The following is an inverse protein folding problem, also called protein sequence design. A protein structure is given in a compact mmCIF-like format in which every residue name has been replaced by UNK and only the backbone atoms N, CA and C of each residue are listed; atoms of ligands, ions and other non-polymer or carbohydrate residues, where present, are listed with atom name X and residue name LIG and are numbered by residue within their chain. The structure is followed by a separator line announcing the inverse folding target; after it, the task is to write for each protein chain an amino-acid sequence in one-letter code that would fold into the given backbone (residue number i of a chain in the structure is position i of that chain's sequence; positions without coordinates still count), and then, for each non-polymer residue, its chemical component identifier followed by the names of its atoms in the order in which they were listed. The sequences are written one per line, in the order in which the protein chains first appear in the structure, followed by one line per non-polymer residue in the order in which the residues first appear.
data_IF_807433071124
#
_entry.id   IF_807433071124
#
_cell.length_a   1.000
_cell.length_b   1.000
_cell.length_c   1.000
_cell.angle_alpha   90.00
_cell.angle_beta   90.00
_cell.angle_gamma   90.00
#
_symmetry.space_group_name_H-M   'P 1'
#
loop_
_entity.id
_entity.type
_entity.pdbx_description
1 polymer ?
#
# COMPACT_ATOMS: atom_id res chain seq x y z
N UNK A 1 14.65 26.55 -28.87
CA UNK A 1 14.48 26.99 -27.54
C UNK A 1 14.68 25.85 -26.62
N UNK A 2 15.70 25.99 -25.83
CA UNK A 2 15.89 25.88 -24.39
C UNK A 2 15.31 26.15 -23.01
N UNK A 3 14.06 25.82 -23.00
CA UNK A 3 13.57 25.84 -21.81
C UNK A 3 14.09 25.76 -20.45
N UNK A 4 14.97 26.72 -19.90
CA UNK A 4 15.54 26.06 -18.34
C UNK A 4 14.30 25.88 -17.80
N UNK A 5 14.41 25.01 -17.02
CA UNK A 5 13.25 24.39 -15.73
C UNK A 5 13.82 25.71 -14.40
N UNK A 6 12.58 26.55 -14.22
CA UNK A 6 12.59 27.31 -13.34
C UNK A 6 12.66 26.48 -11.87
N UNK A 7 13.57 26.65 -10.95
CA UNK A 7 13.56 25.54 -9.61
C UNK A 7 11.95 26.22 -9.22
N UNK A 8 11.40 25.02 -9.00
CA UNK A 8 10.12 25.27 -8.15
C UNK A 8 10.16 25.70 -6.75
N UNK A 9 10.07 26.69 -5.89
CA UNK A 9 10.23 27.24 -5.18
C UNK A 9 9.21 26.96 -4.12
N UNK A 10 8.86 25.81 -4.27
CA UNK A 10 8.02 25.29 -2.81
C UNK A 10 8.35 24.36 -1.60
N UNK A 11 7.93 24.26 -0.75
CA UNK A 11 8.53 23.59 0.59
C UNK A 11 8.27 22.13 0.24
N UNK A 12 9.06 20.93 0.03
CA UNK A 12 8.64 19.53 -0.36
C UNK A 12 7.71 19.17 0.68
N UNK A 13 7.43 19.86 2.47
CA UNK A 13 6.87 18.80 3.11
C UNK A 13 5.50 19.87 3.26
N UNK A 14 4.84 19.69 2.34
CA UNK A 14 3.02 20.14 3.07
C UNK A 14 2.51 18.93 3.34
N UNK A 15 1.67 19.15 4.10
CA UNK A 15 0.48 18.33 4.83
C UNK A 15 0.16 17.32 4.14
N UNK A 16 -0.05 17.70 2.82
CA UNK A 16 -0.25 16.37 2.09
C UNK A 16 0.64 15.31 1.33
N UNK A 17 2.05 15.77 1.75
CA UNK A 17 3.09 14.47 1.63
C UNK A 17 3.14 14.15 2.74
N UNK A 18 3.18 14.58 4.02
CA UNK A 18 2.47 14.05 5.09
C UNK A 18 1.74 12.92 5.35
N UNK A 19 0.40 12.89 4.94
CA UNK A 19 -1.00 11.77 4.52
C UNK A 19 -0.23 11.23 3.38
N UNK A 20 0.54 11.11 2.40
CA UNK A 20 1.06 10.40 1.75
C UNK A 20 2.51 9.30 2.71
N UNK A 21 3.32 9.80 3.40
CA UNK A 21 4.38 9.48 3.94
C UNK A 21 3.79 8.60 5.38
N UNK A 22 2.56 9.15 5.84
CA UNK A 22 1.57 7.89 6.79
C UNK A 22 1.74 6.75 6.31
N UNK A 23 0.45 7.02 5.03
CA UNK A 23 0.08 6.35 4.03
C UNK A 23 1.54 4.55 4.05
N UNK A 24 2.71 5.79 3.53
CA UNK A 24 3.68 4.58 2.95
C UNK A 24 3.91 3.77 4.28
N UNK A 25 4.10 5.03 5.63
CA UNK A 25 4.72 3.79 6.86
C UNK A 25 3.75 2.68 7.51
N UNK A 26 2.29 3.04 7.18
CA UNK A 26 1.63 1.80 7.30
C UNK A 26 1.66 1.02 6.69
N UNK A 27 1.92 0.97 4.88
CA UNK A 27 2.41 -0.25 4.28
C UNK A 27 3.52 -0.97 4.26
N UNK A 28 4.52 -0.20 5.11
CA UNK A 28 5.82 -0.91 5.50
C UNK A 28 5.54 -1.31 6.44
N UNK A 29 4.86 -1.14 7.61
CA UNK A 29 4.32 -1.74 8.74
C UNK A 29 3.49 -2.81 8.55
N UNK A 30 2.81 -2.85 7.94
CA UNK A 30 1.92 -4.64 7.24
C UNK A 30 2.79 -5.26 6.31
N UNK A 31 3.50 -4.48 5.87
CA UNK A 31 4.60 -5.83 5.39
C UNK A 31 5.37 -6.53 6.06
N UNK A 32 5.89 -5.28 7.19
CA UNK A 32 6.93 -6.10 8.22
C UNK A 32 5.61 -7.03 8.95
N UNK A 33 4.68 -7.12 9.67
CA UNK A 33 3.92 -8.13 10.17
C UNK A 33 3.59 -9.18 9.31
N UNK A 34 3.43 -9.17 7.77
CA UNK A 34 3.45 -9.73 6.78
C UNK A 34 4.40 -10.97 6.47
N UNK A 35 5.71 -10.36 6.93
CA UNK A 35 7.10 -11.60 6.54
C UNK A 35 7.50 -12.04 7.88
N UNK A 36 7.36 -11.73 9.07
CA UNK A 36 7.80 -12.02 9.99
C UNK A 36 6.83 -12.88 11.01
N UNK A 37 5.76 -12.03 11.28
CA UNK A 37 4.98 -13.20 12.65
C UNK A 37 3.65 -13.45 11.35
N UNK A 38 4.38 -14.01 10.02
CA UNK A 38 3.07 -14.98 9.40
C UNK A 38 2.11 -14.44 8.46
N UNK A 39 1.57 -14.89 7.98
CA UNK A 39 0.19 -14.66 6.94
C UNK A 39 -1.21 -14.65 7.90
N UNK A 40 -0.97 -15.34 8.92
CA UNK A 40 -2.28 -15.73 9.62
C UNK A 40 -2.77 -14.35 10.54
N UNK A 41 -1.25 -13.59 11.00
CA UNK A 41 -1.19 -12.36 11.79
C UNK A 41 -1.79 -11.04 11.16
N UNK A 42 -1.82 -10.69 9.96
CA UNK A 42 -2.40 -10.10 9.21
C UNK A 42 -3.64 -10.19 8.87
N UNK A 43 -4.23 -11.26 8.56
CA UNK A 43 -5.64 -11.81 7.36
C UNK A 43 -6.53 -12.14 8.23
N UNK A 44 -6.34 -12.93 9.69
CA UNK A 44 -7.22 -13.60 10.32
C UNK A 44 -7.67 -14.68 9.70
N UNK A 45 -6.74 -15.65 9.05
CA UNK A 45 -7.14 -16.76 7.91
C UNK A 45 -7.60 -17.84 9.65
N UNK A 46 -8.39 -18.81 9.16
CA UNK A 46 -8.38 -19.84 10.06
C UNK A 46 -8.23 -21.58 9.19
N UNK A 47 -7.62 -22.33 9.59
CA UNK A 47 -8.07 -23.81 8.80
C UNK A 47 -8.70 -23.70 7.86
N UNK A 48 -10.36 -23.41 8.35
CA UNK A 48 -11.43 -23.66 7.78
C UNK A 48 -11.83 -21.77 6.44
N UNK A 49 -10.94 -21.52 6.33
CA UNK A 49 -10.98 -20.30 5.20
C UNK A 49 -9.26 -20.08 5.38
N UNK A 50 -8.28 -20.57 4.52
CA UNK A 50 -7.33 -20.74 4.26
C UNK A 50 -6.70 -19.24 3.54
N UNK A 51 -7.83 -18.91 2.39
CA UNK A 51 -7.25 -17.91 1.50
C UNK A 51 -7.78 -16.51 2.38
N UNK A 52 -9.12 -16.48 2.91
CA UNK A 52 -9.56 -15.37 3.45
C UNK A 52 -10.41 -14.11 2.26
N UNK A 53 -9.62 -13.22 2.75
CA UNK A 53 -10.44 -11.62 1.99
C UNK A 53 -9.63 -11.58 0.84
N UNK A 54 -8.79 -12.18 0.51
CA UNK A 54 -7.49 -11.62 -0.31
C UNK A 54 -7.61 -11.98 -1.98
N UNK A 55 -8.20 -13.45 -1.69
CA UNK A 55 -8.42 -14.52 -3.18
C UNK A 55 -9.87 -13.80 -3.74
N UNK A 56 -10.97 -13.15 -2.33
CA UNK A 56 -11.85 -12.55 -3.29
C UNK A 56 -11.75 -10.51 -3.82
N UNK A 57 -10.87 -10.50 -2.69
CA UNK A 57 -10.44 -9.10 -3.49
C UNK A 57 -10.08 -9.27 -4.89
N UNK A 58 -8.22 -10.36 -5.16
CA UNK A 58 -7.52 -10.67 -6.14
C UNK A 58 -8.64 -11.05 -7.46
N UNK A 59 -10.06 -11.63 -6.88
CA UNK A 59 -11.18 -12.15 -8.20
C UNK A 59 -11.90 -11.32 -8.70
N UNK A 60 -12.21 -10.06 -7.40
CA UNK A 60 -13.03 -8.85 -7.43
C UNK A 60 -12.42 -7.75 -8.70
N UNK A 61 -10.67 -7.87 -8.59
CA UNK A 61 -9.51 -6.96 -9.18
C UNK A 61 -9.96 -7.65 -10.34
N UNK A 62 -9.41 -8.94 -10.40
CA UNK A 62 -8.77 -9.97 -11.71
C UNK A 62 -10.01 -9.88 -12.89
N UNK A 63 -11.35 -10.10 -12.38
CA UNK A 63 -11.92 -10.06 -13.39
C UNK A 63 -12.75 -8.93 -13.63
N UNK A 64 -12.71 -7.44 -12.80
CA UNK A 64 -12.84 -6.05 -12.97
C UNK A 64 -11.89 -5.45 -14.42
N UNK A 65 -10.62 -6.25 -14.70
CA UNK A 65 -9.68 -6.01 -15.19
C UNK A 65 -9.68 -6.81 -16.38
N UNK A 66 -9.96 -8.22 -16.45
CA UNK A 66 -10.66 -8.63 -17.64
C UNK A 66 -11.80 -8.37 -19.03
#
# INVERSE_FOLDING_TARGET
MSSKAAPLHHKFFTPNVFILFSFMAFGVFFAYFRFFEGFESVTNLNPAYPFGLWIGFDVACGVALA
#
